data_IF_119722804082
#
_entry.id   IF_119722804082
#
_cell.length_a   1.000
_cell.length_b   1.000
_cell.length_c   1.000
_cell.angle_alpha   90.00
_cell.angle_beta   90.00
_cell.angle_gamma   90.00
#
_symmetry.space_group_name_H-M   'P 1'
#
loop_
_entity.id
_entity.type
_entity.pdbx_description
1 polymer ?
#
# COMPACT_ATOMS: atom_id res chain seq x y z
N UNK A 1 21.41 -36.05 -13.72
CA UNK A 1 20.49 -35.21 -14.36
C UNK A 1 20.52 -33.99 -14.16
N UNK A 2 21.73 -33.60 -15.02
CA UNK A 2 22.09 -32.16 -14.76
C UNK A 2 21.22 -31.24 -15.54
N UNK A 3 21.03 -30.12 -15.12
CA UNK A 3 20.19 -28.52 -15.42
C UNK A 3 20.97 -27.84 -15.53
N UNK A 4 22.10 -27.79 -16.48
CA UNK A 4 23.01 -26.58 -16.62
C UNK A 4 22.53 -25.42 -17.03
N UNK A 5 23.32 -24.04 -16.53
CA UNK A 5 23.18 -22.94 -16.44
C UNK A 5 22.20 -22.06 -17.90
N UNK A 6 21.84 -21.63 -17.61
CA UNK A 6 21.82 -20.00 -19.08
C UNK A 6 20.40 -18.91 -18.23
N UNK A 7 21.01 -17.86 -17.33
CA UNK A 7 20.21 -17.01 -17.34
C UNK A 7 21.11 -15.52 -17.24
N UNK A 8 21.27 -15.06 -18.57
CA UNK A 8 22.69 -13.87 -18.92
C UNK A 8 22.60 -12.90 -17.89
N UNK A 9 23.70 -12.75 -17.39
CA UNK A 9 24.32 -11.32 -17.43
C UNK A 9 23.87 -10.04 -18.54
N UNK A 10 23.12 -9.63 -17.94
CA UNK A 10 23.47 -7.89 -19.13
C UNK A 10 22.37 -6.86 -18.32
N UNK A 11 22.34 -5.99 -17.83
CA UNK A 11 22.86 -4.72 -17.91
C UNK A 11 23.19 -4.32 -16.60
N UNK A 12 24.36 -3.62 -15.62
CA UNK A 12 24.18 -2.85 -14.54
C UNK A 12 24.15 -1.39 -15.11
N UNK A 13 23.49 -0.29 -14.28
CA UNK A 13 23.19 0.54 -14.24
C UNK A 13 22.45 1.31 -13.56
N UNK A 14 22.71 2.17 -12.63
CA UNK A 14 21.43 2.15 -11.02
C UNK A 14 21.95 1.72 -9.63
N UNK A 15 22.82 1.21 -9.07
CA UNK A 15 23.13 0.59 -7.87
C UNK A 15 23.32 1.59 -7.13
N UNK A 16 23.16 2.27 -5.82
CA UNK A 16 23.85 3.30 -5.01
C UNK A 16 24.81 2.53 -4.71
N UNK A 17 25.74 3.19 -4.14
CA UNK A 17 27.37 2.86 -3.97
C UNK A 17 27.66 1.82 -2.68
N UNK A 18 26.28 1.71 -2.21
CA UNK A 18 26.42 0.63 -0.55
C UNK A 18 26.51 -0.65 -0.93
N UNK A 19 25.97 -1.16 -2.50
CA UNK A 19 25.74 -2.60 -2.13
C UNK A 19 26.92 -3.78 -1.96
N UNK A 20 28.02 -3.37 -1.85
CA UNK A 20 29.24 -4.06 -0.96
C UNK A 20 29.17 -4.36 -0.18
N UNK A 21 29.44 -2.36 0.67
CA UNK A 21 29.73 -2.67 1.99
C UNK A 21 28.30 -3.10 3.25
N UNK A 22 27.52 -2.59 2.54
CA UNK A 22 26.17 -2.64 3.89
C UNK A 22 25.95 -4.38 3.74
N UNK A 23 25.67 -5.09 2.46
CA UNK A 23 25.40 -6.21 2.25
C UNK A 23 26.15 -7.10 2.77
N UNK A 24 27.72 -6.83 3.12
CA UNK A 24 28.84 -7.79 3.25
C UNK A 24 28.34 -7.48 5.26
N UNK A 25 28.45 -6.59 5.45
CA UNK A 25 28.14 -6.03 6.86
C UNK A 25 26.44 -6.90 7.42
N UNK A 26 25.23 -7.15 6.85
CA UNK A 26 24.16 -7.62 6.95
C UNK A 26 24.62 -8.94 6.77
N UNK A 27 25.57 -9.55 6.08
CA UNK A 27 25.74 -11.15 5.78
C UNK A 27 26.97 -11.43 6.93
N UNK A 28 27.57 -10.79 7.71
CA UNK A 28 28.06 -10.90 8.89
C UNK A 28 27.30 -11.11 9.85
N UNK A 29 26.61 -10.43 9.74
CA UNK A 29 25.59 -10.40 11.27
C UNK A 29 24.86 -11.40 11.06
N UNK A 30 24.41 -12.25 9.30
CA UNK A 30 23.43 -13.24 9.49
C UNK A 30 24.07 -14.26 9.98
N UNK A 31 25.86 -14.43 9.80
CA UNK A 31 26.36 -15.50 9.64
C UNK A 31 26.78 -15.80 11.46
N UNK A 32 27.12 -14.27 12.46
CA UNK A 32 26.82 -14.52 13.47
C UNK A 32 25.89 -15.36 14.13
N UNK A 33 24.48 -14.78 13.61
CA UNK A 33 23.48 -15.47 14.30
C UNK A 33 23.09 -16.97 14.09
N UNK A 34 23.12 -17.13 12.67
CA UNK A 34 23.69 -19.10 12.40
C UNK A 34 24.42 -19.90 13.26
N UNK A 35 25.59 -19.06 13.02
CA UNK A 35 26.66 -20.05 14.36
C UNK A 35 26.05 -20.24 15.36
N UNK A 36 25.59 -18.92 15.83
CA UNK A 36 24.94 -19.67 17.36
C UNK A 36 23.72 -20.67 17.52
N UNK A 37 22.48 -19.93 16.35
CA UNK A 37 21.77 -21.10 16.29
C UNK A 37 21.82 -22.29 15.87
N UNK A 38 22.73 -22.39 15.39
CA UNK A 38 23.44 -23.86 14.73
C UNK A 38 23.91 -25.17 16.10
N UNK A 39 24.44 -24.36 16.70
CA UNK A 39 25.38 -24.88 17.87
C UNK A 39 24.65 -24.82 19.55
N UNK A 40 23.38 -26.23 19.88
CA UNK A 40 23.47 -25.97 21.42
C UNK A 40 24.54 -25.42 22.43
N UNK A 41 25.73 -26.11 21.86
CA UNK A 41 26.64 -25.65 23.00
C UNK A 41 27.12 -24.16 23.15
N UNK A 42 27.60 -23.42 21.69
CA UNK A 42 27.42 -21.82 21.62
C UNK A 42 26.31 -21.20 21.97
N UNK A 43 24.64 -21.48 21.99
CA UNK A 43 23.77 -20.91 22.00
C UNK A 43 23.55 -20.92 23.25
N UNK A 44 24.38 -21.85 24.21
CA UNK A 44 23.52 -21.88 25.74
C UNK A 44 24.75 -21.37 26.02
N UNK A 45 26.24 -20.95 25.68
CA UNK A 45 27.12 -20.27 25.81
C UNK A 45 26.76 -18.46 26.09
N UNK A 46 26.64 -18.53 24.94
CA UNK A 46 25.96 -17.46 24.69
C UNK A 46 24.59 -16.53 25.72
N UNK A 47 23.76 -17.21 25.58
CA UNK A 47 22.31 -17.34 26.84
C UNK A 47 22.85 -17.24 27.63
N UNK A 48 23.53 -17.63 28.67
CA UNK A 48 24.75 -17.58 29.88
C UNK A 48 25.25 -16.29 29.51
N UNK A 49 26.01 -15.51 28.69
CA UNK A 49 26.63 -14.36 28.45
C UNK A 49 25.56 -13.09 28.93
N UNK A 50 24.25 -13.34 27.58
CA UNK A 50 23.06 -12.22 28.50
C UNK A 50 22.71 -12.52 29.51
N UNK A 51 22.53 -13.64 30.13
CA UNK A 51 21.97 -13.69 31.22
C UNK A 51 22.95 -12.73 32.69
N UNK A 52 24.30 -13.01 32.01
CA UNK A 52 25.32 -12.43 32.87
C UNK A 52 25.19 -10.63 33.01
N UNK A 53 25.10 -10.48 31.57
CA UNK A 53 24.45 -8.76 31.38
C UNK A 53 23.74 -8.49 31.82
N UNK A 54 22.56 -9.07 32.44
CA UNK A 54 20.76 -8.83 32.40
C UNK A 54 19.85 -8.69 31.77
N UNK A 55 20.27 -9.22 30.46
CA UNK A 55 19.29 -9.45 29.09
C UNK A 55 18.27 -10.05 29.75
N UNK A 56 17.24 -10.27 29.86
CA UNK A 56 15.88 -10.83 29.47
C UNK A 56 15.86 -11.39 28.33
N UNK A 57 16.32 -11.33 27.04
CA UNK A 57 16.28 -12.12 25.26
C UNK A 57 17.95 -12.84 25.55
N UNK A 58 17.55 -13.75 25.69
CA UNK A 58 18.49 -14.83 25.77
C UNK A 58 19.18 -15.49 24.10
N UNK A 59 18.56 -15.14 23.24
CA UNK A 59 18.35 -15.91 22.10
C UNK A 59 18.77 -15.07 21.11
N UNK A 60 19.64 -14.98 19.77
CA UNK A 60 19.25 -13.88 18.96
C UNK A 60 18.12 -14.69 17.33
N UNK A 61 17.73 -13.46 16.64
CA UNK A 61 16.34 -13.70 16.13
C UNK A 61 17.10 -13.73 14.63
N UNK A 62 16.58 -14.96 14.05
CA UNK A 62 17.36 -14.35 12.39
C UNK A 62 16.28 -14.08 11.84
N UNK A 63 16.34 -13.31 10.63
CA UNK A 63 15.49 -12.64 9.47
C UNK A 63 14.96 -13.74 8.46
N UNK A 64 13.68 -13.25 8.06
CA UNK A 64 12.81 -14.16 7.24
C UNK A 64 12.69 -13.32 5.94
N UNK A 65 13.76 -13.96 5.18
CA UNK A 65 14.20 -13.57 3.86
C UNK A 65 12.58 -12.83 3.00
N UNK A 66 11.44 -13.52 3.59
CA UNK A 66 10.57 -12.77 2.54
C UNK A 66 9.13 -11.53 3.85
N UNK A 67 10.23 -11.16 4.71
CA UNK A 67 9.72 -10.19 5.70
C UNK A 67 10.94 -8.96 5.65
N UNK A 68 11.01 -8.42 5.61
CA UNK A 68 12.29 -6.97 5.18
C UNK A 68 12.20 -6.58 7.39
N UNK A 69 11.29 -6.06 7.78
CA UNK A 69 10.77 -6.12 8.64
C UNK A 69 11.55 -6.85 10.00
N UNK A 70 12.05 -8.08 9.56
CA UNK A 70 12.63 -9.05 10.40
C UNK A 70 14.33 -9.12 10.10
N UNK A 71 14.77 -8.08 9.53
CA UNK A 71 16.28 -7.73 9.14
C UNK A 71 16.26 -6.81 10.39
N UNK A 72 15.40 -6.28 10.70
CA UNK A 72 15.68 -4.69 11.76
C UNK A 72 15.70 -5.64 12.90
N UNK A 73 14.77 -6.87 13.44
CA UNK A 73 14.61 -7.48 14.33
C UNK A 73 16.09 -7.96 14.45
N UNK A 74 16.65 -8.79 13.79
CA UNK A 74 17.83 -9.52 13.44
C UNK A 74 19.68 -8.52 13.38
N UNK A 75 19.12 -7.35 13.55
CA UNK A 75 20.13 -6.82 13.86
C UNK A 75 20.05 -6.15 14.79
N UNK A 76 18.83 -5.62 15.77
CA UNK A 76 18.34 -4.97 16.96
C UNK A 76 18.89 -6.32 18.33
N UNK A 77 18.34 -7.41 17.75
CA UNK A 77 18.88 -8.38 18.53
C UNK A 77 20.56 -8.52 18.78
N UNK A 78 21.63 -8.53 17.77
CA UNK A 78 22.82 -8.38 18.12
C UNK A 78 23.05 -7.43 18.58
N UNK A 79 22.58 -6.20 18.50
CA UNK A 79 22.47 -4.99 18.91
C UNK A 79 22.95 -4.70 20.42
N UNK A 80 22.05 -5.26 20.64
CA UNK A 80 21.74 -5.18 21.97
C UNK A 80 22.40 -6.64 22.88
N UNK A 81 22.79 -7.82 22.33
CA UNK A 81 23.59 -8.43 23.00
C UNK A 81 24.88 -8.34 22.82
N UNK A 82 25.51 -7.42 21.97
CA UNK A 82 26.89 -6.94 21.54
C UNK A 82 27.97 -7.36 22.67
N UNK A 83 27.79 -7.24 23.64
CA UNK A 83 28.95 -7.85 24.55
C UNK A 83 29.21 -9.30 24.86
N UNK A 84 28.13 -9.82 25.05
CA UNK A 84 27.54 -11.08 25.31
C UNK A 84 27.83 -11.93 23.63
N UNK A 85 27.58 -11.37 22.96
CA UNK A 85 28.31 -11.69 21.03
C UNK A 85 29.60 -11.39 21.14
N UNK A 86 30.17 -10.44 21.99
CA UNK A 86 31.87 -10.27 21.82
C UNK A 86 32.42 -11.90 22.80
N UNK A 87 31.89 -11.35 23.50
CA UNK A 87 32.69 -12.87 24.63
C UNK A 87 31.99 -14.37 24.19
N UNK A 88 30.88 -14.37 23.40
CA UNK A 88 30.98 -15.65 23.10
C UNK A 88 31.80 -16.01 21.89
N UNK A 89 32.01 -15.14 20.59
CA UNK A 89 32.77 -15.11 20.19
C UNK A 89 34.36 -15.25 20.06
N UNK A 90 34.72 -14.32 21.25
CA UNK A 90 36.03 -14.65 21.61
C UNK A 90 36.55 -16.29 22.49
N UNK A 91 35.16 -16.70 23.12
CA UNK A 91 35.29 -17.91 23.61
C UNK A 91 35.53 -18.99 22.81
N UNK A 92 34.59 -19.04 21.48
CA UNK A 92 35.00 -19.82 20.53
C UNK A 92 36.00 -19.53 19.74
N UNK A 93 36.82 -18.22 19.57
CA UNK A 93 37.78 -18.18 18.58
C UNK A 93 36.96 -17.82 17.22
N UNK A 94 36.09 -16.86 17.12
CA UNK A 94 35.41 -16.88 16.11
C UNK A 94 35.67 -15.22 15.63
N UNK A 95 36.67 -14.93 15.99
CA UNK A 95 37.19 -13.55 16.16
C UNK A 95 37.41 -12.53 14.80
N UNK A 96 37.44 -13.50 13.69
CA UNK A 96 36.82 -13.01 12.05
C UNK A 96 35.33 -12.51 11.77
N UNK A 97 34.51 -12.75 13.10
CA UNK A 97 32.94 -12.12 13.21
C UNK A 97 32.81 -11.20 14.05
N UNK A 98 34.14 -10.80 14.55
CA UNK A 98 33.47 -9.37 15.80
C UNK A 98 33.24 -8.23 14.72
N UNK A 99 32.23 -7.72 15.21
CA UNK A 99 31.53 -6.20 14.83
C UNK A 99 32.83 -5.11 14.89
N UNK A 100 33.38 -4.10 13.80
CA UNK A 100 33.94 -2.95 14.36
C UNK A 100 33.21 -2.15 14.91
N UNK A 101 33.52 -1.23 15.20
CA UNK A 101 33.11 0.12 15.94
C UNK A 101 31.98 0.58 14.69
N UNK A 102 32.74 0.97 13.31
CA UNK A 102 32.16 1.47 12.37
C UNK A 102 31.05 0.63 12.17
N UNK A 103 31.23 -0.91 11.90
CA UNK A 103 30.08 -2.11 11.30
C UNK A 103 28.96 -1.67 12.10
N UNK A 104 29.00 -1.78 13.60
CA UNK A 104 28.23 -1.25 14.51
C UNK A 104 27.53 0.22 14.61
N UNK A 105 27.96 1.31 14.32
CA UNK A 105 27.44 3.13 13.69
C UNK A 105 26.84 2.44 12.84
N UNK A 106 27.32 1.97 11.36
CA UNK A 106 26.47 2.03 10.44
C UNK A 106 25.39 1.13 10.92
N UNK A 107 25.19 -0.37 11.43
CA UNK A 107 23.77 -1.18 11.69
C UNK A 107 23.12 -0.18 12.03
N UNK A 108 23.72 0.87 13.32
CA UNK A 108 22.89 1.11 14.44
C UNK A 108 21.99 2.70 13.22
N UNK A 109 22.75 3.29 12.46
CA UNK A 109 21.60 4.34 11.14
C UNK A 109 21.02 3.54 10.50
N UNK A 110 20.71 2.27 9.97
CA UNK A 110 20.07 1.22 9.62
C UNK A 110 18.99 0.73 10.16
N UNK A 111 18.98 0.51 11.33
CA UNK A 111 18.59 0.10 12.40
C UNK A 111 16.97 1.28 12.56
N UNK A 112 17.91 2.55 12.77
CA UNK A 112 17.01 3.81 13.09
C UNK A 112 16.00 4.38 11.40
N UNK A 113 16.48 3.93 10.82
CA UNK A 113 16.24 4.21 9.46
C UNK A 113 14.93 3.39 8.87
N UNK A 114 15.14 2.24 9.66
CA UNK A 114 14.29 0.87 8.77
C UNK A 114 13.61 0.70 10.25
N UNK A 115 13.37 1.16 11.54
CA UNK A 115 12.29 1.11 12.49
C UNK A 115 11.56 2.38 11.88
N UNK A 116 11.83 3.28 11.64
CA UNK A 116 10.65 4.51 11.07
C UNK A 116 9.63 4.25 10.19
N UNK A 117 10.55 3.43 8.80
CA UNK A 117 9.82 2.27 7.65
C UNK A 117 8.72 1.29 8.57
N UNK A 118 9.19 0.89 9.28
CA UNK A 118 8.41 -0.42 9.94
C UNK A 118 7.30 0.08 10.85
N UNK A 119 7.26 0.92 11.45
CA UNK A 119 6.90 1.95 12.24
C UNK A 119 5.40 2.24 11.27
N UNK A 120 6.01 3.23 10.08
CA UNK A 120 4.65 3.80 9.38
C UNK A 120 4.02 2.86 8.65
N UNK A 121 4.78 1.51 8.08
CA UNK A 121 3.94 0.30 7.46
C UNK A 121 3.38 -0.41 8.30
N UNK A 122 3.20 -0.83 9.58
CA UNK A 122 2.52 -1.00 10.78
C UNK A 122 1.21 -0.06 10.95
N UNK A 123 1.68 1.18 11.02
CA UNK A 123 0.66 2.60 11.04
C UNK A 123 -0.43 2.21 9.58
N UNK A 124 0.12 1.78 8.74
CA UNK A 124 -0.57 1.85 7.38
C UNK A 124 -1.71 0.31 7.15
N UNK A 125 -1.12 -0.19 8.04
CA UNK A 125 -1.75 -1.91 7.77
C UNK A 125 -2.82 -1.42 9.14
N UNK A 126 -3.19 -0.83 9.65
CA UNK A 126 -4.28 -0.80 10.49
C UNK A 126 -5.27 -0.63 10.08
N UNK A 127 -6.01 -1.01 10.90
CA UNK A 127 -7.89 -1.50 10.44
C UNK A 127 -8.43 0.24 10.15
N UNK A 128 -8.40 1.24 10.98
CA UNK A 128 -9.40 2.65 10.94
C UNK A 128 -8.68 3.70 9.52
N UNK A 129 -8.17 2.93 9.12
CA UNK A 129 -7.10 3.56 7.92
C UNK A 129 -7.74 3.99 6.36
N UNK A 130 -7.79 4.76 6.41
CA UNK A 130 -8.43 5.50 4.85
C UNK A 130 -7.21 6.65 4.60
N UNK A 131 -6.79 6.98 2.97
CA UNK A 131 -6.07 7.79 2.44
C UNK A 131 -5.35 9.36 2.81
N UNK A 132 -6.11 9.59 3.62
CA UNK A 132 -5.77 10.83 4.33
C UNK A 132 -5.13 10.29 5.37
N UNK A 133 -5.47 9.66 6.80
CA UNK A 133 -4.51 9.22 7.75
C UNK A 133 -3.22 8.54 7.12
N UNK A 134 -3.55 7.21 5.55
CA UNK A 134 -2.28 7.04 5.01
C UNK A 134 -1.72 8.11 4.54
N UNK A 135 -1.41 9.29 4.14
CA UNK A 135 -0.77 10.53 2.97
C UNK A 135 -0.24 11.14 5.01
N UNK A 136 -1.00 11.02 5.83
CA UNK A 136 -0.26 11.53 7.37
C UNK A 136 1.23 10.85 7.33
N UNK A 137 0.35 9.61 7.57
CA UNK A 137 1.72 8.26 7.89
C UNK A 137 2.97 8.63 7.27
N UNK A 138 2.79 9.01 5.51
CA UNK A 138 3.71 8.81 4.59
C UNK A 138 4.74 10.33 4.63
N UNK A 139 3.62 11.35 5.19
CA UNK A 139 4.51 12.40 5.36
C UNK A 139 5.52 12.45 6.93
N UNK A 140 5.12 11.57 8.06
CA UNK A 140 5.56 11.09 9.13
C UNK A 140 6.93 10.20 8.90
N UNK A 141 7.19 9.21 7.76
CA UNK A 141 8.05 8.45 7.25
C UNK A 141 9.14 9.74 6.15
N UNK A 142 8.81 10.55 5.70
CA UNK A 142 9.64 11.39 4.80
C UNK A 142 9.84 12.30 5.48
N UNK A 143 9.17 13.32 6.84
CA UNK A 143 9.89 14.02 7.14
C UNK A 143 10.85 13.34 8.43
N UNK A 144 10.83 12.19 8.75
CA UNK A 144 11.81 11.82 10.27
C UNK A 144 13.01 10.86 9.10
N UNK A 145 12.90 10.48 8.13
CA UNK A 145 13.77 10.24 7.06
C UNK A 145 14.84 11.65 6.86
N UNK A 146 14.12 12.67 6.28
CA UNK A 146 14.96 13.96 5.94
C UNK A 146 15.94 14.52 7.31
N UNK A 147 15.01 14.03 8.26
CA UNK A 147 16.17 13.89 9.40
C UNK A 147 17.37 13.22 9.67
N UNK A 148 17.59 12.13 9.08
CA UNK A 148 18.05 11.27 8.80
C UNK A 148 19.92 11.89 7.87
N UNK A 149 20.88 12.17 8.63
CA UNK A 149 22.20 12.23 8.08
C UNK A 149 23.05 11.36 7.60
N UNK A 150 22.40 10.00 7.61
CA UNK A 150 23.18 9.20 7.02
C UNK A 150 23.01 8.94 5.53
N UNK A 151 24.09 8.32 4.79
CA UNK A 151 23.69 8.61 3.55
C UNK A 151 22.75 7.18 2.86
N UNK A 152 22.17 5.98 3.91
CA UNK A 152 21.46 5.06 3.47
C UNK A 152 19.88 6.15 4.06
N UNK A 153 19.74 6.44 4.85
CA UNK A 153 18.66 7.57 5.09
C UNK A 153 18.53 7.98 4.00
N UNK A 154 19.15 8.86 3.23
CA UNK A 154 19.03 10.03 2.34
C UNK A 154 18.71 8.96 1.00
N UNK A 155 19.56 7.56 0.65
CA UNK A 155 19.09 6.83 -0.38
C UNK A 155 17.45 6.59 0.23
N UNK A 156 16.74 5.92 1.20
CA UNK A 156 15.47 5.67 1.48
C UNK A 156 15.00 6.50 1.18
N UNK A 157 14.99 8.11 1.89
CA UNK A 157 14.23 9.04 1.74
C UNK A 157 13.82 9.01 0.02
N UNK A 158 15.04 9.35 -0.34
CA UNK A 158 14.46 9.87 -2.00
C UNK A 158 14.11 8.35 -3.18
N UNK A 159 14.28 7.11 -2.37
CA UNK A 159 13.48 5.88 -3.01
C UNK A 159 12.04 5.94 -2.48
N UNK A 160 11.76 6.09 -1.11
CA UNK A 160 10.48 6.23 -0.75
C UNK A 160 9.62 7.29 -1.26
N UNK A 161 10.25 9.28 -1.78
CA UNK A 161 9.42 9.78 -2.18
C UNK A 161 9.35 9.69 -3.74
N UNK A 162 10.26 8.82 -4.46
CA UNK A 162 9.97 8.43 -6.22
C UNK A 162 8.80 7.26 -6.34
N UNK A 163 8.66 6.67 -5.50
CA UNK A 163 8.08 5.35 -4.83
C UNK A 163 5.86 5.82 -4.96
N UNK A 164 6.57 7.37 -3.84
CA UNK A 164 4.93 8.17 -3.77
C UNK A 164 4.61 8.46 -5.04
N UNK A 165 5.22 9.37 -5.54
CA UNK A 165 5.26 10.05 -6.98
C UNK A 165 4.69 9.39 -7.65
N UNK A 166 5.29 7.98 -8.10
CA UNK A 166 5.08 7.06 -8.91
C UNK A 166 3.33 6.51 -9.23
N UNK A 167 2.78 5.99 -7.62
CA UNK A 167 1.94 5.22 -7.43
C UNK A 167 1.10 6.06 -6.89
N UNK A 168 0.58 7.18 -5.62
CA UNK A 168 -0.12 8.36 -5.30
C UNK A 168 -0.74 8.57 -6.18
N UNK A 169 -2.36 8.87 -6.03
CA UNK A 169 -3.02 9.19 -6.70
C UNK A 169 -3.86 10.65 -5.77
N UNK A 170 -2.33 11.82 -5.84
CA UNK A 170 -2.84 13.13 -4.98
C UNK A 170 -4.15 14.14 -5.28
N UNK A 171 -4.84 13.53 -6.54
CA UNK A 171 -6.27 13.93 -6.40
C UNK A 171 -7.26 13.51 -6.29
N UNK A 172 -6.98 12.32 -5.61
CA UNK A 172 -7.77 11.46 -4.98
C UNK A 172 -7.60 11.40 -3.36
N UNK A 173 -6.32 11.01 -2.93
CA UNK A 173 -6.68 11.75 -1.50
C UNK A 173 -6.21 13.05 -1.27
N UNK A 174 -5.89 14.11 -1.90
CA UNK A 174 -6.04 15.55 -1.53
C UNK A 174 -7.61 15.74 -1.64
N UNK A 175 -8.33 15.26 -2.58
CA UNK A 175 -9.73 15.66 -2.23
C UNK A 175 -10.53 14.92 -1.05
N UNK A 176 -10.10 14.10 -0.75
CA UNK A 176 -10.50 13.64 0.45
C UNK A 176 -10.24 14.58 1.77
N UNK A 177 -8.62 15.12 2.10
CA UNK A 177 -7.91 15.67 3.21
C UNK A 177 -8.80 16.96 3.24
N UNK A 178 -8.83 17.87 1.62
CA UNK A 178 -9.96 19.00 1.36
C UNK A 178 -10.56 18.87 2.30
N UNK A 179 -12.01 18.07 1.95
CA UNK A 179 -13.03 17.29 2.32
C UNK A 179 -13.21 16.78 4.17
N UNK A 180 -12.00 16.78 4.67
CA UNK A 180 -11.84 16.50 5.92
C UNK A 180 -11.40 17.99 6.53
N UNK A 181 -10.88 19.22 6.16
CA UNK A 181 -11.05 20.42 6.26
C UNK A 181 -9.43 20.91 7.02
N UNK A 182 -8.84 19.74 6.22
CA UNK A 182 -7.17 19.46 6.40
C UNK A 182 -6.56 20.33 5.50
N UNK A 183 -5.62 21.15 5.87
CA UNK A 183 -5.02 22.09 5.03
C UNK A 183 -3.76 21.54 4.61
N UNK A 184 -3.93 21.95 3.71
CA UNK A 184 -3.00 21.37 1.95
C UNK A 184 -1.67 22.02 2.33
N UNK A 185 -1.53 22.75 2.69
CA UNK A 185 -0.49 24.00 2.49
C UNK A 185 0.79 23.79 3.52
N UNK A 186 0.45 23.21 4.55
CA UNK A 186 1.42 23.12 5.29
C UNK A 186 1.91 21.30 5.38
N UNK A 187 1.51 20.60 3.99
CA UNK A 187 1.86 19.11 4.04
C UNK A 187 3.05 19.41 3.10
N UNK A 188 4.32 17.92 3.29
CA UNK A 188 4.93 18.08 2.60
C UNK A 188 4.65 16.97 1.37
N UNK A 189 3.67 16.48 1.47
CA UNK A 189 3.37 16.07 -0.06
C UNK A 189 2.81 16.84 -0.93
N UNK A 190 2.72 17.12 -2.29
CA UNK A 190 2.19 17.57 -3.61
C UNK A 190 0.64 17.18 -3.32
N UNK A 191 -0.03 18.40 -3.71
CA UNK A 191 -1.26 18.41 -3.93
C UNK A 191 -1.72 19.15 -5.14
N UNK A 192 -3.20 18.83 -5.53
CA UNK A 192 -3.11 19.55 -7.11
C UNK A 192 -4.27 20.79 -6.66
N UNK A 193 -4.37 21.81 -7.26
CA UNK A 193 -5.37 23.16 -6.73
C UNK A 193 -6.48 22.63 -6.63
N UNK A 194 -6.87 23.53 -6.10
CA UNK A 194 -8.56 23.42 -5.81
C UNK A 194 -9.22 23.33 -6.95
N UNK A 195 -9.01 24.35 -8.15
CA UNK A 195 -9.94 23.38 -9.41
C UNK A 195 -9.82 22.22 -10.38
N UNK A 196 -8.56 21.93 -10.07
CA UNK A 196 -8.24 20.34 -9.95
C UNK A 196 -8.99 19.33 -8.87
N UNK A 197 -9.20 19.90 -8.19
CA UNK A 197 -9.94 18.85 -7.03
C UNK A 197 -11.59 18.98 -7.47
N UNK A 198 -11.58 20.00 -7.85
CA UNK A 198 -13.40 20.35 -8.23
C UNK A 198 -13.56 19.50 -9.24
N UNK A 199 -12.58 19.11 -10.30
CA UNK A 199 -12.91 18.49 -11.36
C UNK A 199 -12.84 17.04 -11.13
N UNK A 200 -12.03 16.60 -10.39
CA UNK A 200 -11.84 15.31 -9.66
C UNK A 200 -13.28 15.24 -8.69
N UNK A 201 -14.23 15.68 -8.35
CA UNK A 201 -15.13 15.36 -7.81
C UNK A 201 -16.01 15.56 -8.34
N UNK A 202 -16.18 16.78 -9.73
CA UNK A 202 -17.18 16.33 -10.60
C UNK A 202 -17.27 14.68 -11.64
N UNK A 203 -15.86 14.54 -11.84
CA UNK A 203 -15.73 13.44 -12.03
C UNK A 203 -15.99 12.15 -11.38
N UNK A 204 -15.48 12.28 -10.05
CA UNK A 204 -15.82 11.03 -9.68
C UNK A 204 -17.75 11.07 -8.84
N UNK A 205 -18.19 11.91 -8.98
CA UNK A 205 -19.96 12.62 -8.61
C UNK A 205 -20.22 11.96 -9.78
N UNK A 206 -20.28 12.19 -10.75
CA UNK A 206 -21.00 11.67 -12.17
C UNK A 206 -20.46 10.14 -12.22
N UNK A 207 -19.27 9.76 -12.25
CA UNK A 207 -18.99 8.44 -12.23
C UNK A 207 -20.00 7.72 -11.51
N UNK A 208 -19.90 7.39 -10.38
CA UNK A 208 -20.31 6.61 -9.00
C UNK A 208 -22.07 7.22 -8.89
N UNK A 209 -22.60 8.29 -8.78
CA UNK A 209 -24.18 8.86 -8.73
C UNK A 209 -24.71 9.61 -9.77
N UNK A 210 -24.81 9.21 -11.06
CA UNK A 210 -25.37 10.00 -12.13
C UNK A 210 -25.98 8.96 -12.57
N UNK A 211 -27.20 8.73 -12.67
CA UNK A 211 -28.20 8.01 -13.02
C UNK A 211 -28.94 8.29 -14.55
N UNK A 212 -28.05 8.34 -15.43
CA UNK A 212 -28.46 8.40 -16.73
C UNK A 212 -28.36 6.91 -17.05
N UNK A 213 -27.84 5.85 -16.40
CA UNK A 213 -27.85 4.66 -16.66
C UNK A 213 -28.69 3.77 -16.15
N UNK A 214 -29.47 4.14 -15.19
CA UNK A 214 -30.93 3.53 -14.46
C UNK A 214 -31.48 2.72 -14.77
N UNK A 215 -32.04 2.51 -16.58
CA UNK A 215 -33.04 1.51 -17.36
C UNK A 215 -32.20 0.49 -17.28
N UNK A 216 -32.00 -0.45 -15.76
CA UNK A 216 -32.33 -1.57 -15.63
C UNK A 216 -33.91 -1.92 -15.72
N UNK A 217 -33.72 -2.63 -17.11
CA UNK A 217 -35.00 -2.82 -17.69
C UNK A 217 -35.71 -4.40 -16.38
N UNK A 218 -36.46 -4.22 -15.67
CA UNK A 218 -37.03 -5.13 -15.07
C UNK A 218 -37.81 -6.09 -16.05
N UNK A 219 -37.09 -6.80 -16.30
CA UNK A 219 -37.92 -8.20 -17.17
C UNK A 219 -39.31 -8.57 -16.33
N UNK A 220 -40.26 -7.84 -16.61
CA UNK A 220 -41.63 -8.52 -16.71
C UNK A 220 -41.80 -9.45 -18.21
N UNK A 221 -43.05 -10.49 -18.18
CA UNK A 221 -42.73 -11.23 -19.16
C UNK A 221 -43.86 -10.39 -20.29
N UNK A 222 -43.63 -10.59 -21.56
CA UNK A 222 -44.06 -10.04 -22.68
C UNK A 222 -45.68 -10.64 -22.67
N UNK A 223 -46.80 -10.08 -22.98
CA UNK A 223 -47.78 -10.43 -23.94
C UNK A 223 -47.77 -10.12 -25.43
N UNK A 224 -48.23 -10.54 -26.43
CA UNK A 224 -47.79 -10.94 -27.70
C UNK A 224 -48.29 -9.94 -28.82
N UNK A 225 -47.46 -9.16 -29.68
CA UNK A 225 -47.49 -9.46 -31.12
C UNK A 225 -48.98 -8.78 -31.85
N UNK A 226 -48.50 -8.32 -32.53
CA UNK A 226 -49.19 -7.33 -33.76
C UNK A 226 -48.60 -6.07 -34.05
N UNK A 227 -48.33 -5.57 -35.52
CA UNK A 227 -47.92 -6.17 -36.74
C UNK A 227 -47.93 -5.03 -37.63
N UNK A 228 -46.59 -5.06 -38.76
CA UNK A 228 -45.80 -4.23 -39.13
C UNK A 228 -46.00 -4.53 -40.47
N UNK A 229 -46.45 -3.42 -41.72
CA UNK A 229 -46.25 -3.82 -43.22
C UNK A 229 -44.78 -3.36 -43.49
N UNK A 230 -44.34 -3.27 -44.61
CA UNK A 230 -42.95 -3.53 -45.08
C UNK A 230 -42.99 -2.35 -45.32
N UNK A 231 -41.75 -1.27 -44.94
CA UNK A 231 -41.40 -0.02 -45.42
C UNK A 231 -40.44 -0.22 -46.96
N UNK A 232 -40.96 1.34 -47.77
CA UNK A 232 -40.34 1.38 -48.96
C UNK A 232 -38.59 1.64 -49.15
N UNK A 233 -38.04 0.97 -49.79
CA UNK A 233 -36.89 0.81 -50.39
C UNK A 233 -36.52 2.49 -49.99
N UNK A 234 -35.51 3.00 -49.51
CA UNK A 234 -34.73 4.60 -49.95
C UNK A 234 -33.23 4.13 -50.45
N UNK A 235 -32.62 4.77 -51.14
CA UNK A 235 -31.51 5.39 -52.21
C UNK A 235 -30.59 4.92 -51.70
N UNK A 236 -29.65 4.21 -51.68
CA UNK A 236 -27.97 4.06 -51.01
C UNK A 236 -27.04 5.16 -51.25
N UNK A 237 -27.81 6.23 -52.31
CA UNK A 237 -27.54 7.37 -51.90
C UNK A 237 -27.25 8.36 -50.95
N UNK A 238 -28.96 7.90 -50.26
CA UNK A 238 -29.04 8.83 -49.63
C UNK A 238 -28.74 8.46 -47.98
N UNK A 239 -28.92 7.00 -47.65
CA UNK A 239 -27.76 6.18 -46.91
C UNK A 239 -26.52 6.29 -46.93
N UNK A 240 -25.63 6.57 -47.59
CA UNK A 240 -24.14 7.56 -47.58
C UNK A 240 -24.50 8.39 -47.22
N UNK A 241 -25.28 9.22 -47.28
CA UNK A 241 -25.66 10.99 -46.99
C UNK A 241 -25.90 10.73 -45.23
N UNK A 242 -26.99 9.86 -44.99
CA UNK A 242 -26.95 9.64 -43.53
C UNK A 242 -25.59 9.12 -42.84
N UNK A 243 -24.77 8.22 -42.95
CA UNK A 243 -23.96 7.73 -42.72
C UNK A 243 -22.94 8.63 -42.44
N UNK A 244 -22.59 9.55 -43.91
CA UNK A 244 -21.56 10.50 -43.76
C UNK A 244 -21.89 11.42 -42.38
N UNK A 245 -23.01 12.16 -42.36
CA UNK A 245 -23.51 13.08 -41.90
C UNK A 245 -24.06 12.33 -39.84
N UNK A 246 -23.89 11.33 -40.17
CA UNK A 246 -23.51 10.74 -38.02
C UNK A 246 -22.29 10.76 -37.94
N UNK A 247 -22.03 12.07 -37.68
CA UNK A 247 -20.94 12.19 -36.95
C UNK A 247 -21.41 12.54 -35.51
N UNK A 248 -21.49 11.67 -34.15
CA UNK A 248 -22.30 11.36 -32.90
C UNK A 248 -22.39 12.70 -32.05
N UNK A 249 -23.38 13.59 -32.43
CA UNK A 249 -23.90 14.95 -32.03
C UNK A 249 -23.92 14.01 -30.30
N UNK A 250 -23.31 14.09 -29.01
CA UNK A 250 -23.35 13.63 -27.71
C UNK A 250 -24.81 14.48 -27.43
N UNK A 251 -26.27 13.61 -27.17
CA UNK A 251 -27.19 14.44 -26.60
C UNK A 251 -27.32 15.75 -26.01
N UNK A 252 -28.18 16.77 -26.39
CA UNK A 252 -28.02 18.13 -26.22
C UNK A 252 -28.40 18.29 -25.20
N UNK A 253 -29.13 17.28 -24.49
CA UNK A 253 -30.29 17.05 -23.06
C UNK A 253 -28.95 16.48 -22.11
N UNK A 254 -27.77 15.59 -22.08
CA UNK A 254 -27.15 14.77 -21.64
C UNK A 254 -25.99 16.54 -21.61
N UNK A 255 -25.29 17.21 -21.93
CA UNK A 255 -24.28 17.99 -21.98
C UNK A 255 -24.59 18.94 -21.29
N UNK A 256 -26.21 19.55 -21.44
CA UNK A 256 -26.94 21.18 -20.44
C UNK A 256 -27.03 20.29 -18.90
N UNK A 257 -27.31 18.80 -18.62
CA UNK A 257 -27.57 18.46 -17.50
C UNK A 257 -26.18 18.14 -16.85
N UNK A 258 -25.47 17.38 -16.75
CA UNK A 258 -23.86 17.30 -17.20
C UNK A 258 -23.58 18.71 -16.27
N UNK A 259 -23.44 19.87 -17.16
CA UNK A 259 -23.00 21.40 -16.96
C UNK A 259 -23.81 21.98 -15.60
N UNK A 260 -24.87 21.42 -15.52
CA UNK A 260 -26.11 22.13 -14.37
C UNK A 260 -25.41 21.08 -12.97
N UNK A 261 -25.03 19.97 -12.84
CA UNK A 261 -24.04 19.50 -11.71
C UNK A 261 -23.05 20.37 -11.91
N UNK A 262 -22.50 19.98 -12.45
CA UNK A 262 -20.85 20.48 -12.24
C UNK A 262 -21.10 22.10 -11.60
N UNK A 263 -22.00 22.74 -12.17
CA UNK A 263 -22.16 23.85 -11.55
C UNK A 263 -22.81 23.91 -10.07
N UNK A 264 -23.18 22.90 -9.66
CA UNK A 264 -23.63 22.52 -8.62
C UNK A 264 -22.49 22.05 -7.43
N UNK A 265 -21.71 21.19 -7.89
CA UNK A 265 -20.47 21.06 -7.29
C UNK A 265 -19.57 22.26 -7.04
N UNK A 266 -19.75 23.04 -8.30
CA UNK A 266 -19.00 24.22 -7.58
C UNK A 266 -18.69 25.43 -6.31
N UNK A 267 -20.30 25.38 -6.81
CA UNK A 267 -20.94 25.94 -5.96
C UNK A 267 -20.70 25.55 -4.17
N UNK A 268 -21.51 24.39 -4.21
CA UNK A 268 -20.90 23.64 -2.99
C UNK A 268 -19.36 23.55 -2.23
N UNK A 269 -18.22 23.69 -3.29
CA UNK A 269 -16.89 23.97 -3.01
C UNK A 269 -17.01 25.08 -1.90
N UNK A 270 -17.45 25.97 -3.24
CA UNK A 270 -17.16 27.54 -2.47
C UNK A 270 -18.13 27.55 -0.61
N UNK A 271 -19.11 27.11 -0.71
CA UNK A 271 -20.17 26.82 0.19
C UNK A 271 -19.46 26.53 1.60
N UNK A 272 -18.89 25.08 1.23
CA UNK A 272 -17.98 24.42 1.98
C UNK A 272 -16.74 25.35 2.99
N UNK A 273 -16.18 26.21 1.88
CA UNK A 273 -15.08 27.41 2.19
C UNK A 273 -15.31 28.22 3.50
N UNK A 274 -16.78 28.62 2.84
CA UNK A 274 -17.07 29.93 3.94
C UNK A 274 -17.96 29.19 5.30
N UNK A 275 -18.04 27.67 5.22
CA UNK A 275 -19.33 27.37 6.35
C UNK A 275 -18.46 26.27 7.28
N UNK A 276 -17.32 25.54 6.50
CA UNK A 276 -16.66 24.74 7.12
C UNK A 276 -17.75 23.20 7.06
N UNK A 277 -19.24 23.50 6.51
CA UNK A 277 -20.06 21.99 6.60
C UNK A 277 -20.10 21.51 6.05
N UNK A 278 -20.10 20.14 5.30
CA UNK A 278 -19.78 19.48 3.95
C UNK A 278 -21.35 19.30 3.24
N UNK A 279 -21.81 20.29 2.49
CA UNK A 279 -22.70 19.81 1.30
C UNK A 279 -23.39 18.82 1.10
N UNK A 280 -24.85 18.72 0.81
CA UNK A 280 -25.36 17.16 0.50
C UNK A 280 -24.40 16.01 -0.58
N UNK A 281 -24.17 16.71 -1.90
CA UNK A 281 -23.48 16.09 -2.74
C UNK A 281 -22.44 15.67 -2.36
N UNK A 282 -21.06 16.77 -2.25
CA UNK A 282 -20.07 16.42 -1.87
C UNK A 282 -19.52 15.55 -0.44
N UNK A 283 -21.38 15.36 0.19
CA UNK A 283 -20.97 14.51 1.32
C UNK A 283 -21.32 12.87 0.41
N UNK A 284 -21.77 12.63 -0.57
CA UNK A 284 -21.54 11.33 -0.81
C UNK A 284 -20.70 11.23 -1.63
N UNK A 285 -19.95 11.94 -2.24
CA UNK A 285 -18.07 12.38 -2.68
C UNK A 285 -17.34 11.45 -1.69
N UNK A 286 -17.23 12.67 -0.54
CA UNK A 286 -16.73 12.03 0.76
C UNK A 286 -16.82 10.42 1.05
N UNK A 287 -18.00 10.40 1.25
CA UNK A 287 -18.10 8.80 2.12
C UNK A 287 -17.66 7.99 1.16
N UNK A 288 -18.07 7.85 -0.26
CA UNK A 288 -17.09 7.12 -0.83
C UNK A 288 -15.63 6.88 -1.00
N UNK A 289 -15.14 8.16 -0.79
CA UNK A 289 -13.87 8.69 -0.54
C UNK A 289 -13.14 7.72 0.31
N UNK A 290 -13.62 7.98 1.50
CA UNK A 290 -13.54 7.27 2.98
C UNK A 290 -13.59 5.93 2.88
N UNK A 291 -14.04 5.09 1.96
CA UNK A 291 -14.28 3.34 1.90
C UNK A 291 -12.75 3.26 0.85
N UNK A 292 -11.81 3.94 1.04
CA UNK A 292 -10.71 3.69 -0.13
C UNK A 292 -9.89 3.03 1.00
N UNK A 293 -9.69 1.85 1.32
CA UNK A 293 -8.04 1.92 1.85
C UNK A 293 -7.07 2.05 1.59
N UNK A 294 -5.77 2.85 2.16
CA UNK A 294 -4.85 2.52 2.06
C UNK A 294 -4.09 1.37 1.29
N UNK A 295 -3.73 0.44 2.02
CA UNK A 295 -3.18 -0.49 1.59
C UNK A 295 -4.36 -2.33 1.64
N UNK A 296 -3.87 -3.35 0.74
CA UNK A 296 -4.44 -4.56 0.95
C UNK A 296 -4.50 -5.25 2.52
N UNK A 297 -4.03 -4.90 3.47
CA UNK A 297 -3.10 -5.69 4.55
C UNK A 297 -4.65 -6.46 5.03
N UNK A 298 -6.13 -5.73 4.85
CA UNK A 298 -7.14 -6.42 5.72
C UNK A 298 -7.22 -7.18 4.93
N UNK A 299 -7.68 -7.14 3.58
CA UNK A 299 -7.16 -8.26 2.79
C UNK A 299 -6.39 -9.92 2.78
N UNK A 300 -4.96 -8.97 3.10
CA UNK A 300 -3.92 -10.72 3.55
C UNK A 300 -4.24 -10.92 4.59
N UNK A 301 -4.78 -10.47 5.77
CA UNK A 301 -5.24 -10.74 7.00
C UNK A 301 -6.12 -12.03 7.26
N UNK A 302 -7.75 -11.55 6.15
CA UNK A 302 -8.65 -12.33 5.78
C UNK A 302 -7.70 -13.58 5.22
N UNK A 303 -6.67 -13.40 4.12
CA UNK A 303 -6.62 -14.46 3.25
C UNK A 303 -5.49 -15.33 4.17
N UNK A 304 -4.62 -14.42 4.84
CA UNK A 304 -3.67 -15.13 6.43
C UNK A 304 -4.28 -16.18 6.77
N UNK A 305 -5.70 -15.67 7.49
CA UNK A 305 -6.27 -16.85 8.33
C UNK A 305 -7.05 -17.60 7.77
N UNK A 306 -7.37 -17.67 6.34
CA UNK A 306 -7.67 -18.40 5.74
C UNK A 306 -6.96 -19.74 5.28
N UNK A 307 -5.26 -19.20 5.42
CA UNK A 307 -4.25 -20.16 5.18
C UNK A 307 -4.53 -21.68 5.95
N UNK A 308 -5.18 -21.71 7.09
CA UNK A 308 -5.24 -22.81 7.67
C UNK A 308 -6.04 -23.87 7.01
N UNK A 309 -7.07 -23.00 6.25
CA UNK A 309 -8.28 -23.72 5.07
C UNK A 309 -7.59 -24.44 3.95
N UNK A 310 -6.51 -23.46 3.61
CA UNK A 310 -5.81 -23.62 1.77
C UNK A 310 -4.87 -24.69 1.84
N UNK A 311 -3.85 -24.66 3.06
CA UNK A 311 -2.93 -25.00 3.02
C UNK A 311 -2.53 -26.72 3.23
N UNK A 312 -3.35 -26.46 4.52
CA UNK A 312 -3.15 -27.89 5.60
C UNK A 312 -4.19 -29.42 4.91
N UNK A 313 -3.32 -30.16 4.41
CA UNK A 313 -3.60 -31.60 3.68
C UNK A 313 -4.96 -32.01 4.49
N UNK A 314 -5.12 -31.79 6.04
CA UNK A 314 -6.32 -32.11 6.85
C UNK A 314 -7.63 -31.74 7.26
N UNK A 315 -7.23 -30.08 6.43
CA UNK A 315 -8.60 -29.34 6.53
C UNK A 315 -8.75 -28.02 5.29
N UNK A 316 -8.04 -28.98 4.35
CA UNK A 316 -8.69 -28.32 2.94
C UNK A 316 -9.84 -28.11 2.62
N UNK A 317 -10.90 -27.05 2.75
CA UNK A 317 -12.07 -26.82 1.95
C UNK A 317 -11.74 -26.63 0.40
N UNK A 318 -12.92 -26.79 0.05
CA UNK A 318 -13.29 -26.26 -1.15
C UNK A 318 -12.86 -25.20 -1.72
N UNK A 319 -13.26 -24.40 -2.85
CA UNK A 319 -12.57 -23.35 -3.30
C UNK A 319 -14.21 -21.80 -2.93
N UNK A 320 -15.14 -22.78 -2.97
CA UNK A 320 -16.39 -22.15 -3.09
C UNK A 320 -16.85 -21.90 -1.46
N UNK A 321 -16.45 -23.17 -0.45
CA UNK A 321 -16.82 -22.95 0.99
C UNK A 321 -15.49 -22.48 1.45
N UNK A 322 -14.57 -21.81 0.76
CA UNK A 322 -13.23 -21.08 1.15
C UNK A 322 -13.95 -19.90 1.05
N UNK A 323 -14.99 -19.15 0.52
CA UNK A 323 -15.47 -17.87 -0.24
C UNK A 323 -16.07 -17.78 0.29
N UNK A 324 -17.04 -18.65 0.53
CA UNK A 324 -18.29 -18.53 1.88
C UNK A 324 -18.00 -18.04 2.46
N UNK A 325 -16.72 -19.15 3.38
CA UNK A 325 -16.56 -18.44 4.61
C UNK A 325 -15.96 -17.31 4.97
N UNK A 326 -14.83 -16.71 3.87
CA UNK A 326 -13.99 -15.51 3.58
C UNK A 326 -15.49 -14.18 3.89
N UNK A 327 -16.69 -14.12 2.88
CA UNK A 327 -17.66 -13.68 3.08
C UNK A 327 -18.43 -13.18 4.33
N UNK A 328 -18.43 -14.69 4.89
CA UNK A 328 -19.33 -14.53 6.24
C UNK A 328 -18.68 -14.11 7.38
N UNK A 329 -17.30 -14.36 7.10
CA UNK A 329 -16.31 -13.84 8.37
C UNK A 329 -16.58 -12.15 8.19
N UNK A 330 -16.29 -11.68 7.19
CA UNK A 330 -16.58 -10.59 6.66
C UNK A 330 -17.78 -9.90 7.16
N UNK A 331 -18.87 -10.16 6.83
CA UNK A 331 -20.01 -9.89 7.45
C UNK A 331 -20.58 -10.10 9.02
N UNK A 332 -20.13 -10.94 9.92
CA UNK A 332 -20.06 -10.91 10.65
C UNK A 332 -19.28 -10.32 11.70
N UNK A 333 -18.34 -9.54 11.29
CA UNK A 333 -17.01 -8.87 12.10
C UNK A 333 -17.80 -7.03 11.85
N UNK A 334 -18.60 -7.13 10.69
CA UNK A 334 -19.00 -5.63 10.59
C UNK A 334 -20.61 -5.71 10.75
N UNK A 335 -20.93 -6.50 10.85
CA UNK A 335 -23.02 -6.60 10.96
C UNK A 335 -23.34 -7.37 12.37
N UNK A 336 -22.18 -7.39 13.36
CA UNK A 336 -22.63 -8.19 14.45
C UNK A 336 -22.71 -6.70 15.58
N UNK A 337 -23.88 -6.22 15.68
CA UNK A 337 -24.00 -5.29 17.21
C UNK A 337 -24.12 -6.22 18.32
#
# INVERSE_FOLDING_TARGET
>A
DDIDDSIQEEAASNVPPFADSLEDVIRKVRKIVKTFKKSPVKNDFLAKCCLAEGLKETKLTLDIKIRWNSIVTMIDSVLRARKAVTLALTEFSLTHLLLSEAEIKLLKGVCDCLETVAAGSTGLGSRDMDLARGDRIMEFILTRLSKDTTQFGASMHQAISQRLEQRRLPQISGLLRYLSGDDLEESSLIYPPRKELIKTAQELYIKLFWEANAEVKVENPEPPSQTDEPPSKKSRAEELKDFLNAKEKPSTNYLSSVNGINGQIKREFSSFDATGTLPPTLSKVFHALKTIPPTSVEAERAFSAAGLFLTKLRSCLDDRSLDTLCMLRHFFLHNKK
#
